data_IF_047444184767
#
_entry.id   IF_047444184767
#
_cell.length_a   1.000
_cell.length_b   1.000
_cell.length_c   1.000
_cell.angle_alpha   90.00
_cell.angle_beta   90.00
_cell.angle_gamma   90.00
#
_symmetry.space_group_name_H-M   'P 1'
#
loop_
_entity.id
_entity.type
_entity.pdbx_description
1 polymer ?
#
# COMPACT_ATOMS: atom_id res chain seq x y z
N UNK A 1 2.13 7.23 6.56
CA UNK A 1 1.06 6.07 6.15
C UNK A 1 1.49 4.71 6.63
N UNK A 2 0.61 3.70 7.38
CA UNK A 2 1.03 2.62 7.88
C UNK A 2 0.39 1.31 6.74
N UNK A 3 0.94 0.79 6.36
CA UNK A 3 0.09 -0.39 6.00
C UNK A 3 0.75 -1.82 6.78
N UNK A 4 0.07 -3.08 6.82
CA UNK A 4 0.42 -4.28 7.35
C UNK A 4 -0.39 -5.61 6.54
N UNK A 5 0.90 -5.92 6.26
CA UNK A 5 0.69 -7.66 5.76
C UNK A 5 0.27 -8.43 6.51
N UNK A 6 -1.60 -8.79 6.62
CA UNK A 6 -2.22 -9.31 7.06
C UNK A 6 -2.27 -10.67 6.87
N UNK A 7 -1.83 -10.95 5.59
CA UNK A 7 -2.19 -12.77 5.20
C UNK A 7 -1.99 -12.51 3.92
N UNK A 8 -1.60 -13.94 3.31
CA UNK A 8 -1.31 -13.58 1.65
C UNK A 8 -0.16 -14.54 1.11
N UNK A 9 0.12 -14.47 0.06
CA UNK A 9 1.70 -14.59 0.06
C UNK A 9 2.93 -13.53 0.52
N UNK A 10 3.63 -13.21 1.68
CA UNK A 10 4.36 -12.42 1.84
C UNK A 10 5.65 -12.38 1.02
N UNK A 11 6.23 -13.65 0.67
CA UNK A 11 7.28 -14.31 0.09
C UNK A 11 7.42 -13.52 -1.28
N UNK A 12 6.12 -13.98 -2.16
CA UNK A 12 5.72 -13.65 -3.61
C UNK A 12 5.72 -11.96 -3.58
N UNK A 13 4.99 -11.38 -2.56
CA UNK A 13 5.13 -9.71 -2.74
C UNK A 13 6.86 -9.42 -2.43
N UNK A 14 7.66 -9.45 -1.58
CA UNK A 14 8.96 -9.03 -1.42
C UNK A 14 9.79 -9.80 -2.70
N UNK A 15 9.63 -10.84 -3.31
CA UNK A 15 10.28 -10.89 -4.37
C UNK A 15 10.13 -10.14 -5.77
N UNK A 16 8.53 -10.09 -5.90
CA UNK A 16 7.64 -9.29 -6.44
C UNK A 16 8.77 -7.77 -6.86
N UNK A 17 8.63 -7.21 -5.88
CA UNK A 17 9.42 -5.37 -5.57
C UNK A 17 10.86 -5.35 -5.44
N UNK A 18 11.55 -6.94 -5.38
CA UNK A 18 12.84 -6.91 -5.74
C UNK A 18 13.18 -7.29 -7.06
N UNK A 19 12.62 -8.32 -7.77
CA UNK A 19 12.57 -8.11 -8.94
C UNK A 19 12.00 -6.51 -9.48
N UNK A 20 11.28 -6.00 -9.51
CA UNK A 20 10.96 -4.68 -9.93
C UNK A 20 12.23 -4.02 -9.86
N UNK A 21 13.18 -3.83 -8.35
CA UNK A 21 14.40 -3.13 -8.34
C UNK A 21 15.64 -3.37 -9.45
N UNK A 22 15.48 -4.49 -9.07
CA UNK A 22 16.61 -5.76 -10.25
C UNK A 22 16.71 -5.02 -11.34
N UNK A 23 15.31 -5.38 -12.32
CA UNK A 23 15.09 -4.84 -13.56
C UNK A 23 15.10 -3.59 -13.94
N UNK A 24 14.94 -2.77 -12.72
CA UNK A 24 14.99 -1.01 -13.53
C UNK A 24 16.06 -1.00 -13.06
N UNK A 25 17.01 -1.13 -12.00
CA UNK A 25 18.23 -0.18 -12.19
C UNK A 25 19.22 -0.99 -13.08
N UNK A 26 19.24 -2.13 -13.63
CA UNK A 26 20.17 -2.92 -14.17
C UNK A 26 21.54 -2.59 -14.18
N UNK A 27 21.67 -2.60 -12.94
CA UNK A 27 23.42 -2.62 -12.32
C UNK A 27 24.15 -1.05 -12.63
N UNK A 28 22.83 -0.20 -12.82
CA UNK A 28 23.87 1.55 -13.14
C UNK A 28 23.59 1.93 -11.70
N UNK A 29 24.76 2.57 -11.38
CA UNK A 29 24.63 3.93 -10.13
C UNK A 29 23.47 4.73 -10.10
N UNK A 30 22.53 4.75 -9.94
CA UNK A 30 21.68 5.96 -9.51
C UNK A 30 22.04 6.76 -8.37
N UNK A 31 21.29 8.18 -8.75
CA UNK A 31 21.40 9.34 -8.33
C UNK A 31 21.05 8.79 -6.57
N UNK A 32 20.08 7.87 -6.83
CA UNK A 32 18.97 7.29 -5.56
C UNK A 32 19.55 6.33 -5.03
N UNK A 33 19.63 5.85 -3.68
CA UNK A 33 20.20 4.60 -3.31
C UNK A 33 18.33 3.95 -2.46
N UNK A 34 17.99 2.95 -3.68
CA UNK A 34 16.72 1.87 -3.40
C UNK A 34 17.07 0.54 -2.74
N UNK A 35 16.43 -0.08 -1.62
CA UNK A 35 16.47 -0.73 -0.87
C UNK A 35 17.30 -1.91 -1.72
N UNK A 36 18.02 -2.66 -1.05
CA UNK A 36 18.07 -4.38 -0.97
C UNK A 36 17.29 -5.35 -0.45
N UNK A 37 16.29 -5.17 -1.37
CA UNK A 37 15.11 -5.87 -0.69
C UNK A 37 15.35 -7.30 -0.22
N UNK A 38 15.34 -7.58 1.07
CA UNK A 38 15.12 -9.37 1.10
C UNK A 38 13.91 -9.74 1.25
N UNK A 39 12.95 -10.36 0.82
CA UNK A 39 12.09 -10.86 0.82
C UNK A 39 11.70 -11.74 1.92
N UNK A 40 12.93 -12.45 2.77
CA UNK A 40 12.31 -13.15 4.07
C UNK A 40 12.98 -12.21 5.32
N UNK A 41 13.05 -10.86 4.63
CA UNK A 41 13.00 -9.59 6.08
C UNK A 41 11.29 -9.49 5.98
N UNK A 42 10.82 -9.93 5.62
CA UNK A 42 8.98 -9.53 5.61
C UNK A 42 7.67 -10.64 5.69
N UNK A 43 6.99 -11.04 6.51
CA UNK A 43 6.04 -11.96 7.11
C UNK A 43 4.57 -10.89 6.92
N UNK A 44 3.80 -11.87 7.37
CA UNK A 44 2.26 -11.93 7.83
C UNK A 44 2.28 -11.82 8.99
N UNK A 45 1.17 -10.61 9.16
CA UNK A 45 0.98 -10.93 11.13
C UNK A 45 0.46 -12.10 11.64
N UNK A 46 -0.10 -13.26 10.47
CA UNK A 46 -1.05 -14.24 10.34
C UNK A 46 0.18 -15.47 10.96
N UNK A 47 0.80 -14.97 10.48
CA UNK A 47 2.85 -16.07 10.43
C UNK A 47 3.08 -15.77 11.73
N UNK A 48 3.79 -14.36 12.23
CA UNK A 48 3.94 -13.71 13.00
C UNK A 48 3.40 -14.10 14.18
N UNK A 49 2.06 -14.44 14.33
CA UNK A 49 1.19 -14.52 15.48
C UNK A 49 0.81 -15.99 15.48
N UNK A 50 1.45 -16.86 14.28
CA UNK A 50 1.18 -18.25 14.81
C UNK A 50 -0.83 -18.58 14.69
N UNK A 51 -1.55 -17.52 13.80
CA UNK A 51 -3.20 -17.74 13.75
C UNK A 51 -3.27 -17.38 12.54
N UNK A 52 -4.34 -18.09 12.01
CA UNK A 52 -4.83 -17.59 11.09
C UNK A 52 -5.89 -16.22 11.07
N UNK A 53 -5.81 -15.18 10.46
CA UNK A 53 -6.40 -13.91 10.14
C UNK A 53 -6.77 -13.59 8.70
N UNK A 54 -7.95 -12.94 8.81
CA UNK A 54 -8.03 -12.40 7.22
C UNK A 54 -8.21 -10.72 8.01
N UNK A 55 -8.23 -10.00 6.86
CA UNK A 55 -8.29 -8.59 6.68
C UNK A 55 -9.30 -7.93 7.61
N UNK A 56 -10.41 -8.86 7.81
CA UNK A 56 -11.63 -8.29 8.41
C UNK A 56 -11.95 -8.96 10.02
N UNK A 57 -11.03 -9.81 10.40
CA UNK A 57 -10.37 -10.04 11.96
C UNK A 57 -9.65 -9.01 12.18
N UNK A 58 -8.76 -8.12 11.22
CA UNK A 58 -7.62 -7.20 11.35
C UNK A 58 -8.69 -5.87 12.07
N UNK A 59 -9.41 -5.94 11.10
CA UNK A 59 -10.51 -4.77 11.16
C UNK A 59 -11.21 -4.52 12.14
N UNK A 60 -12.15 -5.80 13.11
CA UNK A 60 -12.11 -6.06 13.86
C UNK A 60 -11.99 -5.40 15.10
N UNK A 61 -11.03 -5.96 15.33
CA UNK A 61 -9.72 -6.19 16.45
C UNK A 61 -9.39 -4.57 16.30
N UNK A 62 -8.82 -3.96 15.74
CA UNK A 62 -8.73 -2.58 15.61
C UNK A 62 -10.00 -1.53 16.39
N UNK A 63 -11.22 -1.69 15.14
CA UNK A 63 -12.24 -1.08 16.08
C UNK A 63 -12.56 -1.68 17.45
N UNK A 64 -12.85 -2.58 17.99
CA UNK A 64 -12.58 -3.03 19.63
C UNK A 64 -12.13 -2.46 20.61
N UNK A 65 -10.53 -2.04 19.77
CA UNK A 65 -9.94 -0.97 20.96
C UNK A 65 -10.40 0.17 21.08
N UNK A 66 -10.77 0.63 20.16
CA UNK A 66 -11.66 1.84 20.59
C UNK A 66 -12.92 2.08 21.30
N UNK A 67 -13.38 0.86 20.98
CA UNK A 67 -14.74 0.84 22.16
C UNK A 67 -14.28 0.35 23.09
N UNK A 68 -13.65 -0.37 23.59
CA UNK A 68 -12.82 -1.27 24.74
C UNK A 68 -12.41 0.44 25.88
N UNK A 69 -11.83 1.32 25.03
CA UNK A 69 -11.29 2.52 25.46
C UNK A 69 -12.29 3.38 25.57
N UNK A 70 -13.77 2.84 25.48
CA UNK A 70 -14.81 4.33 26.06
C UNK A 70 -15.42 5.10 24.40
N UNK A 71 -13.92 4.88 23.47
CA UNK A 71 -14.59 6.06 22.36
C UNK A 71 -16.00 5.61 21.56
N UNK A 72 -16.68 6.48 21.21
CA UNK A 72 -17.85 6.47 20.79
C UNK A 72 -17.42 6.59 19.00
N UNK A 73 -17.07 5.23 18.21
CA UNK A 73 -17.41 5.11 16.81
C UNK A 73 -18.43 6.05 15.81
N UNK A 74 -18.29 7.25 15.30
CA UNK A 74 -19.39 7.72 14.22
C UNK A 74 -19.05 7.49 12.80
N UNK A 75 -20.29 7.04 12.12
CA UNK A 75 -19.93 6.88 10.64
C UNK A 75 -19.73 8.03 10.05
N UNK A 76 -18.98 8.06 9.44
CA UNK A 76 -18.27 9.07 8.74
C UNK A 76 -19.28 9.30 7.58
N UNK A 77 -19.65 10.50 7.63
CA UNK A 77 -20.20 11.64 6.63
C UNK A 77 -19.62 11.71 5.25
N UNK A 78 -20.00 11.53 4.35
CA UNK A 78 -19.30 12.56 2.76
C UNK A 78 -20.51 13.37 2.16
N UNK A 79 -20.56 14.68 2.92
CA UNK A 79 -21.14 15.62 2.29
C UNK A 79 -20.42 16.12 1.15
N UNK A 80 -21.43 17.54 0.71
CA UNK A 80 -20.94 18.23 -1.25
C UNK A 80 -19.44 18.88 -0.88
N UNK A 81 -19.39 19.28 0.36
CA UNK A 81 -17.90 20.23 0.59
C UNK A 81 -16.51 18.85 0.32
N UNK A 82 -16.61 17.83 0.99
CA UNK A 82 -15.87 17.13 1.01
C UNK A 82 -15.81 16.26 0.01
N UNK A 83 -16.61 15.59 -0.84
CA UNK A 83 -16.41 15.18 -2.23
C UNK A 83 -16.15 16.14 -3.16
N UNK A 84 -16.36 16.91 -3.40
CA UNK A 84 -16.32 18.34 -4.13
C UNK A 84 -13.92 18.52 -3.87
N UNK A 85 -13.60 18.15 -2.60
CA UNK A 85 -12.49 18.03 -2.34
C UNK A 85 -11.61 17.29 -3.16
N UNK A 86 -12.41 15.78 -2.63
CA UNK A 86 -12.05 14.09 -3.05
C UNK A 86 -11.52 14.47 -4.49
N UNK A 87 -12.93 14.84 -5.29
CA UNK A 87 -12.81 14.69 -6.90
C UNK A 87 -11.87 15.70 -7.32
N UNK A 88 -11.37 17.04 -6.45
CA UNK A 88 -10.14 17.95 -6.95
C UNK A 88 -9.17 17.28 -6.61
N UNK A 89 -9.24 16.39 -5.60
CA UNK A 89 -7.53 15.82 -5.35
C UNK A 89 -7.68 14.47 -6.29
N UNK A 90 -7.98 14.12 -6.75
CA UNK A 90 -8.37 12.47 -7.43
C UNK A 90 -7.90 13.19 -8.93
N UNK A 91 -8.66 14.16 -9.58
CA UNK A 91 -8.13 14.95 -10.63
C UNK A 91 -6.77 14.86 -10.77
N UNK A 92 -6.42 15.85 -9.96
CA UNK A 92 -4.42 16.07 -9.72
C UNK A 92 -4.16 14.72 -9.58
N UNK A 93 -4.53 14.17 -8.97
CA UNK A 93 -3.55 12.41 -8.51
C UNK A 93 -3.44 11.41 -10.16
N UNK A 94 -4.70 11.47 -11.29
CA UNK A 94 -4.83 10.99 -12.27
C UNK A 94 -4.29 11.77 -13.40
N UNK A 95 -3.95 13.35 -13.22
CA UNK A 95 -3.12 13.64 -14.39
C UNK A 95 -1.52 13.84 -14.29
N UNK A 96 -1.15 13.65 -12.70
CA UNK A 96 0.23 13.22 -12.68
C UNK A 96 0.60 11.84 -12.29
N UNK A 97 -0.52 11.13 -12.59
CA UNK A 97 -0.13 9.80 -13.13
C UNK A 97 0.06 9.36 -14.68
N UNK A 98 -0.65 10.11 -15.51
CA UNK A 98 -0.73 9.88 -16.91
C UNK A 98 0.94 10.76 -17.31
N UNK A 99 1.40 11.28 -16.82
CA UNK A 99 2.66 11.94 -16.63
C UNK A 99 3.93 10.90 -16.77
N UNK A 100 3.49 10.13 -15.61
CA UNK A 100 4.33 8.87 -15.32
C UNK A 100 4.66 7.87 -16.78
N UNK A 101 3.25 8.05 -16.90
CA UNK A 101 2.85 6.78 -17.83
C UNK A 101 3.41 7.24 -19.56
N UNK A 102 3.15 8.26 -19.76
CA UNK A 102 3.22 9.38 -21.29
C UNK A 102 4.90 9.49 -21.20
N UNK A 103 5.34 9.61 -20.20
CA UNK A 103 7.44 10.35 -20.71
C UNK A 103 7.89 8.65 -20.70
N UNK A 104 7.66 7.51 -20.56
CA UNK A 104 8.62 6.18 -20.30
C UNK A 104 8.46 5.25 -21.44
N UNK A 105 7.19 5.29 -22.16
CA UNK A 105 6.91 4.30 -23.23
C UNK A 105 5.97 4.96 -24.29
N UNK A 106 6.54 5.54 -25.01
CA UNK A 106 6.01 5.81 -26.60
C UNK A 106 5.10 4.14 -26.83
N UNK A 107 3.73 4.63 -27.23
CA UNK A 107 2.97 2.71 -27.59
C UNK A 107 3.94 2.66 -28.79
N UNK A 108 3.63 1.21 -28.17
CA UNK A 108 4.37 0.43 -29.60
C UNK A 108 3.76 0.17 -30.69
N UNK A 109 3.91 0.78 -31.40
CA UNK A 109 2.86 0.26 -32.95
C UNK A 109 2.86 -1.48 -33.34
#
# INVERSE_FOLDING_TARGET
>A
MIYMSVTGNQQQRGEMIRRFYEESLQGEETRWHFPAVDPASMANLAELLDKPLTVADVKERILSVFTRNGNTLLPGEYNERLMAEYETAYAKMKKRNEQVNQEQYPEAD
#
